data_IF_985179556337
#
_entry.id   IF_985179556337
#
_cell.length_a   1.000
_cell.length_b   1.000
_cell.length_c   1.000
_cell.angle_alpha   90.00
_cell.angle_beta   90.00
_cell.angle_gamma   90.00
#
_symmetry.space_group_name_H-M   'P 1'
#
loop_
_entity.id
_entity.type
_entity.pdbx_description
1 polymer ?
#
# COMPACT_ATOMS: atom_id res chain seq x y z
N UNK A 1 47.62 70.52 5.32
CA UNK A 1 47.69 69.99 4.24
C UNK A 1 46.97 69.78 3.66
N UNK A 2 47.16 69.67 2.13
CA UNK A 2 46.68 69.40 1.04
C UNK A 2 44.76 69.04 0.91
N UNK A 3 43.75 70.19 0.24
CA UNK A 3 43.95 69.67 -0.98
C UNK A 3 42.58 68.72 -1.35
N UNK A 4 41.40 68.88 -2.00
CA UNK A 4 40.73 69.77 -2.66
C UNK A 4 39.52 68.57 -3.56
N UNK A 5 38.35 69.20 -3.86
CA UNK A 5 37.42 69.29 -4.88
C UNK A 5 36.28 68.90 -4.79
N UNK A 6 35.55 70.50 -4.79
CA UNK A 6 33.82 70.12 -5.18
C UNK A 6 33.94 69.11 -6.12
N UNK A 7 31.80 69.19 -6.27
CA UNK A 7 31.26 69.52 -7.22
C UNK A 7 30.05 68.63 -7.17
N UNK A 8 28.80 70.12 -7.31
CA UNK A 8 27.53 69.66 -7.35
C UNK A 8 27.26 69.10 -8.68
N UNK A 9 26.27 68.25 -8.96
CA UNK A 9 25.38 67.70 -9.69
C UNK A 9 24.18 67.23 -10.20
N UNK A 10 23.10 67.88 -10.84
CA UNK A 10 21.92 67.33 -10.67
C UNK A 10 21.17 66.31 -11.49
N UNK A 11 20.04 66.03 -11.12
CA UNK A 11 18.84 65.04 -11.49
C UNK A 11 19.41 63.16 -12.47
N UNK A 12 18.08 62.98 -12.26
CA UNK A 12 16.64 62.89 -11.95
C UNK A 12 15.69 61.26 -11.56
N UNK A 13 14.96 61.64 -11.34
CA UNK A 13 14.08 60.39 -10.95
C UNK A 13 13.58 59.54 -12.40
N UNK A 14 13.82 58.27 -11.39
CA UNK A 14 13.48 57.51 -12.66
C UNK A 14 12.66 57.05 -13.30
N UNK A 15 11.83 57.50 -14.62
CA UNK A 15 10.54 56.96 -15.19
C UNK A 15 9.84 55.46 -15.05
N UNK A 16 10.46 55.17 -13.86
CA UNK A 16 9.62 53.43 -13.83
C UNK A 16 8.67 53.28 -13.18
N UNK A 17 8.05 54.28 -12.48
CA UNK A 17 7.04 54.33 -11.77
C UNK A 17 5.57 54.51 -12.25
N UNK A 18 5.50 55.22 -13.62
CA UNK A 18 4.37 54.97 -13.81
C UNK A 18 4.11 54.66 -15.14
N UNK A 19 3.81 53.42 -15.39
CA UNK A 19 3.80 51.94 -15.88
C UNK A 19 2.67 51.38 -15.41
N UNK A 20 2.81 51.90 -14.42
CA UNK A 20 2.42 50.29 -13.97
C UNK A 20 0.53 50.85 -13.31
N UNK A 21 -0.20 52.30 -13.76
CA UNK A 21 -1.70 52.39 -13.78
C UNK A 21 -2.27 51.89 -14.82
N UNK A 22 -2.10 51.43 -15.83
CA UNK A 22 -2.92 51.67 -17.15
C UNK A 22 -3.31 49.85 -17.52
N UNK A 23 -4.25 49.22 -17.33
CA UNK A 23 -4.88 47.94 -17.69
C UNK A 23 -5.71 47.38 -16.77
N UNK A 24 -6.40 48.58 -15.63
CA UNK A 24 -7.33 47.85 -14.89
C UNK A 24 -8.60 47.99 -15.23
N UNK A 25 -9.62 47.39 -16.24
CA UNK A 25 -10.86 47.26 -16.62
C UNK A 25 -11.16 45.47 -16.89
N UNK A 26 -10.46 44.87 -16.76
CA UNK A 26 -11.20 43.19 -16.59
C UNK A 26 -12.39 43.51 -15.41
N UNK A 27 -13.70 43.87 -15.64
CA UNK A 27 -14.66 43.85 -14.86
C UNK A 27 -15.21 43.16 -13.96
N UNK A 28 -15.25 43.30 -12.56
CA UNK A 28 -14.78 41.88 -10.94
C UNK A 28 -15.76 41.46 -11.61
N UNK A 29 -16.94 40.95 -12.16
CA UNK A 29 -17.45 40.24 -13.03
C UNK A 29 -16.96 39.17 -13.91
N UNK A 30 -16.16 39.74 -14.96
CA UNK A 30 -15.50 38.93 -15.79
C UNK A 30 -14.01 37.71 -14.98
N UNK A 31 -13.46 38.31 -13.79
CA UNK A 31 -12.93 38.04 -12.78
C UNK A 31 -13.45 37.00 -12.29
N UNK A 32 -14.51 37.15 -11.34
CA UNK A 32 -15.21 35.99 -11.15
C UNK A 32 -15.55 35.17 -11.71
N UNK A 33 -16.03 35.42 -12.79
CA UNK A 33 -16.46 34.06 -13.95
C UNK A 33 -15.43 33.63 -14.45
N UNK A 34 -14.25 34.08 -14.47
CA UNK A 34 -13.41 33.29 -15.07
C UNK A 34 -12.47 32.64 -13.61
N UNK A 35 -12.74 32.94 -12.76
CA UNK A 35 -12.87 31.94 -11.08
C UNK A 35 -13.74 30.77 -11.54
N UNK A 36 -15.28 31.12 -10.95
CA UNK A 36 -16.02 30.00 -11.30
C UNK A 36 -15.70 29.06 -12.28
N UNK A 37 -15.40 29.32 -13.55
CA UNK A 37 -14.54 28.53 -14.76
C UNK A 37 -13.61 28.04 -14.07
N UNK A 38 -12.97 28.49 -13.77
CA UNK A 38 -11.49 27.71 -13.60
C UNK A 38 -11.62 26.81 -11.77
N UNK A 39 -12.75 27.02 -11.11
CA UNK A 39 -13.49 26.26 -10.10
C UNK A 39 -14.09 25.16 -10.50
N UNK A 40 -15.00 25.28 -11.52
CA UNK A 40 -15.72 24.22 -12.09
C UNK A 40 -14.34 23.30 -13.16
N UNK A 41 -13.83 23.77 -13.36
CA UNK A 41 -12.87 23.34 -14.48
C UNK A 41 -11.92 22.03 -13.48
N UNK A 42 -11.39 23.03 -12.50
CA UNK A 42 -10.61 21.65 -11.34
C UNK A 42 -11.41 21.06 -10.42
N UNK A 43 -12.78 21.04 -10.35
CA UNK A 43 -13.78 20.06 -9.44
C UNK A 43 -14.19 19.27 -10.82
N UNK A 44 -14.30 19.32 -11.87
CA UNK A 44 -14.23 18.18 -12.96
C UNK A 44 -12.82 17.61 -13.10
N UNK A 45 -11.73 17.88 -13.30
CA UNK A 45 -10.39 17.31 -13.25
C UNK A 45 -10.01 16.13 -12.07
N UNK A 46 -10.30 16.88 -10.98
CA UNK A 46 -10.42 15.99 -9.43
C UNK A 46 -11.37 14.62 -9.80
N UNK A 47 -12.85 14.98 -10.04
CA UNK A 47 -13.79 13.88 -9.94
C UNK A 47 -12.96 13.02 -11.70
N UNK A 48 -12.54 13.58 -12.43
CA UNK A 48 -12.05 12.82 -13.31
C UNK A 48 -11.12 11.50 -13.07
N UNK A 49 -9.86 12.44 -12.21
CA UNK A 49 -9.12 11.68 -11.47
C UNK A 49 -9.14 10.45 -10.49
N UNK A 50 -10.47 10.79 -9.66
CA UNK A 50 -11.13 9.80 -8.64
C UNK A 50 -11.48 8.20 -9.55
N UNK A 51 -12.76 9.07 -10.74
CA UNK A 51 -13.17 8.01 -11.23
C UNK A 51 -12.50 7.25 -11.91
N UNK A 52 -11.10 7.97 -12.02
CA UNK A 52 -10.24 7.09 -13.07
C UNK A 52 -9.34 5.99 -12.01
N UNK A 53 -9.24 6.76 -10.93
CA UNK A 53 -8.28 5.94 -9.88
C UNK A 53 -9.14 4.51 -9.65
N UNK A 54 -10.86 5.07 -9.03
CA UNK A 54 -11.61 3.94 -8.69
C UNK A 54 -11.88 2.67 -9.96
N UNK A 55 -11.57 3.37 -11.45
CA UNK A 55 -11.44 2.19 -12.29
C UNK A 55 -10.28 1.26 -12.26
N UNK A 56 -9.21 1.69 -12.17
CA UNK A 56 -7.60 1.29 -12.24
C UNK A 56 -7.82 -0.04 -10.80
N UNK A 57 -8.61 0.74 -9.99
CA UNK A 57 -8.13 -0.23 -8.84
C UNK A 57 -9.40 -1.54 -8.93
N UNK A 58 -10.43 -1.19 -9.52
CA UNK A 58 -11.74 -1.90 -10.11
C UNK A 58 -10.91 -2.92 -10.50
N UNK A 59 -10.70 -2.38 -11.61
CA UNK A 59 -9.48 -3.61 -12.56
C UNK A 59 -8.27 -4.58 -12.15
N UNK A 60 -7.78 -3.46 -11.36
CA UNK A 60 -6.80 -4.81 -10.58
C UNK A 60 -7.19 -5.72 -9.74
N UNK A 61 -8.72 -5.44 -9.00
CA UNK A 61 -9.04 -6.36 -7.94
C UNK A 61 -9.33 -7.39 -8.89
N UNK A 62 -10.45 -6.98 -10.48
CA UNK A 62 -11.17 -8.28 -10.80
C UNK A 62 -10.08 -9.07 -11.72
N UNK A 63 -8.75 -8.39 -12.00
CA UNK A 63 -7.64 -9.40 -12.51
C UNK A 63 -6.70 -10.06 -11.47
N UNK A 64 -6.99 -9.90 -10.45
CA UNK A 64 -6.25 -10.53 -9.19
C UNK A 64 -7.44 -11.87 -8.81
N UNK A 65 -8.58 -11.22 -8.62
CA UNK A 65 -9.76 -12.39 -8.42
C UNK A 65 -9.59 -13.35 -9.73
N UNK A 66 -9.33 -13.47 -11.15
CA UNK A 66 -9.29 -14.14 -12.62
C UNK A 66 -7.85 -14.79 -12.19
N UNK A 67 -6.88 -14.90 -11.66
CA UNK A 67 -5.52 -15.05 -11.04
C UNK A 67 -5.08 -15.73 -9.68
N UNK A 68 -6.95 -16.39 -9.58
CA UNK A 68 -7.63 -16.91 -8.54
C UNK A 68 -6.48 -16.37 -7.27
N UNK A 69 -6.32 -15.14 -6.90
CA UNK A 69 -6.45 -14.70 -5.41
C UNK A 69 -7.09 -14.84 -4.33
N UNK A 70 -6.32 -15.07 -3.21
CA UNK A 70 -7.67 -15.30 -1.98
C UNK A 70 -7.44 -16.81 -1.87
N UNK A 71 -7.18 -17.47 -2.80
CA UNK A 71 -6.98 -18.89 -2.47
C UNK A 71 -5.42 -19.67 -2.30
N UNK A 72 -5.23 -20.83 -1.91
CA UNK A 72 -4.77 -21.59 -1.71
C UNK A 72 -4.30 -22.51 -2.34
N UNK A 73 -3.57 -23.03 -3.95
CA UNK A 73 -3.69 -24.00 -4.52
C UNK A 73 -2.38 -24.27 -4.77
N UNK A 74 -2.65 -26.07 -4.86
CA UNK A 74 -1.16 -26.69 -5.40
C UNK A 74 -0.88 -26.63 -7.02
N UNK A 75 0.32 -26.09 -7.55
CA UNK A 75 1.02 -26.03 -8.76
C UNK A 75 1.73 -27.29 -8.98
N UNK A 76 1.18 -27.56 -9.93
CA UNK A 76 1.85 -29.23 -10.35
C UNK A 76 3.66 -28.96 -11.10
N UNK A 77 3.47 -27.67 -11.71
CA UNK A 77 4.85 -27.76 -12.55
C UNK A 77 5.26 -26.15 -12.21
N UNK A 78 6.93 -26.20 -12.24
CA UNK A 78 7.79 -25.12 -11.86
C UNK A 78 7.97 -24.04 -12.51
N UNK A 79 7.54 -23.96 -14.23
CA UNK A 79 7.24 -23.01 -15.11
C UNK A 79 6.10 -22.38 -14.60
N UNK A 80 5.13 -23.12 -13.86
CA UNK A 80 3.90 -22.04 -13.26
C UNK A 80 3.79 -21.13 -12.49
N UNK A 81 4.83 -21.56 -11.25
CA UNK A 81 5.32 -20.69 -10.70
C UNK A 81 6.22 -19.77 -10.71
N UNK A 82 6.89 -20.29 -11.29
CA UNK A 82 8.07 -18.63 -11.79
C UNK A 82 6.77 -17.69 -12.94
N UNK A 83 6.18 -18.06 -13.63
CA UNK A 83 5.01 -16.97 -14.27
C UNK A 83 4.66 -16.34 -13.30
N UNK A 84 3.63 -17.11 -12.14
CA UNK A 84 2.87 -16.38 -11.45
C UNK A 84 3.81 -15.52 -10.32
N UNK A 85 5.50 -15.77 -9.63
CA UNK A 85 6.05 -14.77 -9.40
C UNK A 85 6.61 -13.54 -9.46
N UNK A 86 6.78 -13.86 -11.58
CA UNK A 86 7.17 -12.93 -11.98
C UNK A 86 5.71 -11.43 -12.99
N UNK A 87 4.55 -12.40 -12.77
CA UNK A 87 3.04 -11.86 -13.26
C UNK A 87 2.46 -10.90 -12.38
N UNK A 88 2.71 -11.55 -10.58
CA UNK A 88 2.20 -11.16 -9.96
C UNK A 88 3.56 -10.20 -8.76
N UNK A 89 2.11 -8.76 -8.19
CA UNK A 89 3.50 -8.34 -7.37
C UNK A 89 3.62 -8.58 -5.79
N UNK A 90 2.95 -9.30 -5.15
CA UNK A 90 3.35 -9.83 -4.17
C UNK A 90 2.78 -11.70 -4.21
N UNK A 91 3.38 -12.89 -4.15
CA UNK A 91 3.67 -14.23 -4.00
C UNK A 91 4.00 -14.83 -2.83
N UNK A 92 3.46 -15.90 -2.14
CA UNK A 92 3.89 -16.80 -1.25
C UNK A 92 4.50 -17.94 -1.93
N UNK A 93 5.29 -18.83 -1.52
CA UNK A 93 5.64 -20.13 -2.76
C UNK A 93 5.61 -21.10 -1.34
N UNK A 94 5.21 -21.86 -1.17
CA UNK A 94 5.46 -23.05 0.20
C UNK A 94 5.71 -24.35 -0.65
N UNK A 95 6.91 -24.55 -0.67
CA UNK A 95 7.76 -25.44 -1.11
C UNK A 95 7.37 -26.55 -0.31
N UNK A 96 6.84 -27.88 -0.57
CA UNK A 96 6.25 -28.61 0.48
C UNK A 96 6.56 -30.37 0.14
N UNK A 97 6.51 -31.16 0.57
CA UNK A 97 6.28 -32.61 0.56
C UNK A 97 5.29 -33.70 1.47
N UNK A 98 4.94 -34.74 0.66
CA UNK A 98 3.33 -34.90 1.16
C UNK A 98 3.91 -36.32 2.63
N UNK A 99 4.77 -36.52 2.69
CA UNK A 99 5.19 -37.20 3.63
C UNK A 99 5.71 -36.34 5.55
N UNK A 100 5.85 -35.39 4.86
CA UNK A 100 6.11 -34.87 6.04
C UNK A 100 5.69 -34.01 6.64
N UNK A 101 4.90 -34.43 7.89
CA UNK A 101 3.67 -33.79 8.35
C UNK A 101 3.59 -32.24 9.38
N UNK A 102 4.86 -31.87 8.95
CA UNK A 102 5.29 -30.20 9.31
C UNK A 102 4.63 -29.53 8.24
N UNK A 103 5.06 -29.76 6.62
CA UNK A 103 4.14 -29.19 5.47
C UNK A 103 2.84 -29.35 6.18
N UNK A 104 2.00 -30.43 6.69
CA UNK A 104 0.95 -30.33 6.46
C UNK A 104 0.48 -29.09 7.46
N UNK A 105 1.31 -28.91 8.76
CA UNK A 105 0.79 -27.99 9.31
C UNK A 105 0.67 -26.59 8.83
N UNK A 106 1.71 -26.18 8.04
CA UNK A 106 2.33 -25.03 7.46
C UNK A 106 0.90 -24.99 6.09
N UNK A 107 0.06 -25.87 5.74
CA UNK A 107 -1.11 -25.97 4.89
C UNK A 107 -1.90 -25.36 5.67
N UNK A 108 -2.53 -25.87 7.01
CA UNK A 108 -3.55 -25.29 7.57
C UNK A 108 -3.29 -24.06 8.02
N UNK A 109 -1.85 -23.72 8.08
CA UNK A 109 -1.94 -21.82 8.42
C UNK A 109 -2.26 -21.01 7.13
N UNK A 110 -1.73 -21.54 6.40
CA UNK A 110 -1.49 -20.29 4.85
C UNK A 110 -2.67 -20.48 4.03
N UNK A 111 -4.13 -21.35 4.12
CA UNK A 111 -5.24 -21.74 3.55
C UNK A 111 -6.16 -20.54 4.28
N UNK A 112 -5.93 -20.31 5.56
CA UNK A 112 -6.91 -18.78 6.37
C UNK A 112 -6.04 -17.75 5.99
N UNK A 113 -4.92 -17.96 5.59
CA UNK A 113 -4.16 -16.12 5.43
C UNK A 113 -4.40 -15.97 4.06
N UNK A 114 -4.26 -17.01 3.49
CA UNK A 114 -4.58 -16.42 1.85
C UNK A 114 -5.90 -16.08 1.70
N UNK A 115 -6.78 -16.71 2.43
CA UNK A 115 -8.28 -15.36 2.50
C UNK A 115 -8.44 -14.23 2.73
N UNK A 116 -7.44 -14.30 3.45
CA UNK A 116 -7.73 -12.78 4.16
C UNK A 116 -6.56 -11.53 3.86
N UNK A 117 -5.13 -12.33 3.02
CA UNK A 117 -4.78 -11.30 2.48
C UNK A 117 -4.71 -11.40 0.33
N UNK A 118 -6.47 -11.31 0.18
CA UNK A 118 -6.43 -11.19 -0.97
C UNK A 118 -5.56 -10.22 -2.15
N UNK A 119 -4.64 -9.10 -1.47
CA UNK A 119 -3.36 -8.77 -2.55
C UNK A 119 -1.92 -9.48 -2.97
N UNK A 120 -2.37 -10.41 -2.41
CA UNK A 120 -0.90 -11.52 -2.05
C UNK A 120 -1.44 -13.30 -2.74
N UNK A 121 -0.81 -13.69 -3.57
CA UNK A 121 -0.70 -14.89 -4.16
C UNK A 121 0.02 -15.74 -3.39
N UNK A 122 -1.28 -17.09 -3.18
CA UNK A 122 -0.52 -18.02 -2.15
C UNK A 122 -0.93 -19.34 -2.90
N UNK A 123 0.54 -19.79 -2.90
CA UNK A 123 0.55 -21.48 -3.69
C UNK A 123 1.75 -22.09 -3.27
N UNK A 124 1.41 -23.53 -3.48
CA UNK A 124 2.39 -24.56 -2.89
C UNK A 124 2.65 -25.41 -4.10
N UNK A 125 3.96 -26.10 -3.93
CA UNK A 125 4.34 -27.18 -4.97
C UNK A 125 5.26 -27.81 -4.29
N UNK A 126 4.66 -29.27 -4.70
CA UNK A 126 5.91 -30.64 -4.14
C UNK A 126 7.41 -30.32 -5.22
N UNK A 127 8.16 -30.58 -3.95
CA UNK A 127 9.66 -30.38 -4.31
C UNK A 127 10.14 -31.78 -5.67
N UNK A 128 9.03 -32.60 -5.40
CA UNK A 128 9.22 -33.53 -6.75
C UNK A 128 9.21 -32.98 -7.96
N UNK A 129 8.43 -31.84 -8.10
CA UNK A 129 7.78 -31.30 -9.62
C UNK A 129 8.73 -29.57 -9.62
N UNK A 130 9.53 -29.82 -8.67
CA UNK A 130 10.12 -28.55 -9.02
C UNK A 130 11.80 -28.95 -9.07
N UNK A 131 12.37 -29.30 -9.56
CA UNK A 131 13.92 -29.83 -9.04
C UNK A 131 14.99 -28.51 -9.50
N UNK A 132 14.28 -27.75 -10.80
CA UNK A 132 15.17 -26.15 -10.64
C UNK A 132 14.98 -25.23 -9.83
N UNK A 133 13.64 -25.55 -9.29
CA UNK A 133 13.11 -24.43 -8.60
C UNK A 133 14.03 -24.68 -6.83
N UNK A 134 14.07 -25.97 -6.33
CA UNK A 134 14.80 -26.30 -5.36
C UNK A 134 16.01 -25.75 -5.69
N UNK A 135 17.10 -26.09 -6.36
CA UNK A 135 18.28 -26.15 -6.25
C UNK A 135 18.67 -24.30 -6.52
N UNK A 136 18.02 -23.14 -7.57
CA UNK A 136 17.71 -22.11 -7.93
C UNK A 136 17.48 -21.43 -6.26
N UNK A 137 17.26 -21.92 -5.67
CA UNK A 137 16.29 -21.12 -4.55
C UNK A 137 17.12 -22.08 -3.36
N UNK A 138 17.61 -23.09 -3.40
CA UNK A 138 18.53 -23.60 -2.26
C UNK A 138 17.93 -24.28 -1.05
N UNK A 139 16.92 -24.71 -1.60
CA UNK A 139 15.16 -25.97 -0.62
C UNK A 139 16.51 -26.90 0.13
N UNK A 140 16.58 -26.61 0.95
CA UNK A 140 17.42 -28.04 1.71
C UNK A 140 16.80 -28.99 2.50
N UNK A 141 15.59 -27.64 3.25
CA UNK A 141 14.75 -28.14 4.38
C UNK A 141 13.10 -28.17 4.23
N UNK A 142 12.35 -28.92 4.30
CA UNK A 142 11.31 -28.97 4.65
C UNK A 142 10.40 -28.80 6.38
N UNK A 143 9.18 -28.20 5.93
CA UNK A 143 8.87 -26.87 4.87
C UNK A 143 9.45 -25.55 4.69
N UNK A 144 9.37 -25.34 3.39
CA UNK A 144 10.09 -24.19 2.92
C UNK A 144 9.25 -22.66 2.51
N UNK A 145 8.92 -21.87 2.90
CA UNK A 145 7.74 -20.72 2.50
C UNK A 145 8.82 -19.68 1.88
N UNK A 146 8.76 -19.31 0.65
CA UNK A 146 9.49 -18.15 0.11
C UNK A 146 8.35 -16.71 -0.20
N UNK A 147 8.62 -15.93 0.15
CA UNK A 147 8.24 -14.45 -0.21
C UNK A 147 9.04 -13.67 -1.39
N UNK A 148 8.32 -13.35 -2.53
CA UNK A 148 8.62 -12.81 -3.18
C UNK A 148 7.79 -11.31 -3.59
N UNK A 149 8.44 -10.47 -4.05
CA UNK A 149 7.85 -9.01 -4.18
C UNK A 149 8.63 -8.66 -5.70
N UNK A 150 7.39 -8.44 -6.58
CA UNK A 150 7.61 -8.39 -7.74
C UNK A 150 8.66 -9.35 -8.60
N UNK A 151 9.01 -10.38 -8.53
CA UNK A 151 10.00 -11.80 -9.20
C UNK A 151 10.41 -11.95 -7.97
N UNK A 152 11.19 -10.62 -7.32
CA UNK A 152 12.38 -11.50 -6.24
C UNK A 152 12.02 -11.46 -5.47
N UNK A 153 12.40 -12.69 -4.65
CA UNK A 153 12.70 -13.42 -3.52
C UNK A 153 13.24 -12.70 -2.42
N UNK A 154 12.54 -12.28 -1.74
CA UNK A 154 12.69 -11.13 -0.43
C UNK A 154 13.25 -11.37 0.68
N UNK A 155 12.47 -12.98 1.07
CA UNK A 155 12.65 -13.77 2.07
C UNK A 155 12.30 -15.08 2.21
N UNK A 156 12.12 -15.55 3.28
CA UNK A 156 12.26 -17.29 3.49
C UNK A 156 11.76 -17.30 5.11
N UNK A 157 11.03 -18.70 4.79
CA UNK A 157 10.91 -19.43 6.43
C UNK A 157 11.67 -20.56 5.89
N UNK A 158 12.31 -21.20 7.10
CA UNK A 158 12.85 -22.46 7.05
C UNK A 158 12.56 -23.12 8.22
N UNK A 159 11.54 -24.07 7.72
CA UNK A 159 11.11 -25.03 8.99
C UNK A 159 10.37 -24.39 9.90
N UNK A 160 10.33 -24.79 11.43
CA UNK A 160 9.91 -23.65 12.30
C UNK A 160 10.57 -22.99 13.38
N UNK A 161 11.59 -23.12 12.70
CA UNK A 161 12.74 -22.52 14.18
C UNK A 161 12.84 -20.84 14.28
N UNK A 162 12.25 -20.08 13.16
CA UNK A 162 11.72 -18.68 13.55
C UNK A 162 10.66 -18.62 13.78
N UNK A 163 9.54 -19.80 14.27
CA UNK A 163 8.21 -20.21 14.56
C UNK A 163 7.86 -20.78 16.07
N UNK A 164 9.59 -20.70 16.80
CA UNK A 164 8.99 -20.81 18.22
C UNK A 164 10.12 -22.92 17.97
N UNK A 165 10.11 -23.40 17.17
CA UNK A 165 10.13 -24.25 16.90
C UNK A 165 9.28 -25.79 17.51
N UNK A 166 8.25 -25.22 17.32
CA UNK A 166 6.97 -25.94 17.77
C UNK A 166 6.19 -26.13 16.57
N UNK A 167 5.30 -27.69 16.61
CA UNK A 167 4.32 -28.10 15.71
C UNK A 167 3.13 -27.36 16.54
N UNK A 168 3.01 -26.40 17.33
CA UNK A 168 1.44 -25.85 17.32
C UNK A 168 1.70 -24.45 17.99
N UNK A 169 2.55 -24.03 16.57
CA UNK A 169 2.72 -22.64 16.66
C UNK A 169 1.14 -22.16 16.09
N UNK A 170 0.70 -20.54 15.98
CA UNK A 170 -0.35 -19.88 15.53
C UNK A 170 -0.20 -19.27 14.40
N UNK A 171 -1.64 -19.52 13.24
CA UNK A 171 -2.20 -18.84 12.39
C UNK A 171 -1.05 -17.16 12.23
N UNK A 172 -1.37 -16.34 13.76
CA UNK A 172 -0.96 -15.34 13.97
C UNK A 172 0.64 -15.60 14.00
N UNK A 173 0.93 -16.03 14.35
CA UNK A 173 2.37 -16.38 14.50
C UNK A 173 3.39 -15.99 13.30
N UNK A 174 2.87 -17.16 12.38
CA UNK A 174 2.70 -17.18 10.47
C UNK A 174 2.66 -15.82 10.14
N UNK A 175 1.36 -15.50 9.97
CA UNK A 175 1.45 -13.96 9.25
C UNK A 175 2.04 -13.59 10.08
N UNK A 176 2.20 -12.86 11.24
CA UNK A 176 3.18 -11.94 11.53
C UNK A 176 4.39 -11.88 10.58
N UNK A 177 5.05 -13.19 11.14
CA UNK A 177 6.36 -13.57 10.47
C UNK A 177 6.38 -13.17 8.43
N UNK A 178 5.51 -13.30 8.00
CA UNK A 178 5.30 -12.75 6.64
C UNK A 178 4.76 -11.60 6.50
N UNK A 179 4.17 -10.23 7.30
CA UNK A 179 4.28 -9.30 7.62
C UNK A 179 5.30 -8.46 7.55
N UNK A 180 6.22 -9.05 8.02
CA UNK A 180 7.85 -8.64 8.24
C UNK A 180 8.47 -8.45 6.79
N UNK A 181 8.05 -9.58 6.06
CA UNK A 181 8.76 -8.99 4.87
C UNK A 181 8.32 -8.26 3.43
N UNK A 182 6.63 -7.68 4.11
CA UNK A 182 5.96 -6.87 3.47
C UNK A 182 6.09 -7.70 2.31
N UNK A 183 5.52 -8.84 2.17
CA UNK A 183 4.62 -9.65 1.73
C UNK A 183 3.19 -9.74 1.99
N UNK A 184 2.72 -9.35 2.92
CA UNK A 184 1.54 -9.36 3.37
C UNK A 184 1.47 -7.62 4.05
N UNK A 185 0.13 -6.99 3.91
CA UNK A 185 -0.13 -6.06 4.83
C UNK A 185 -0.27 -6.48 6.13
N UNK A 186 -0.01 -5.66 7.27
CA UNK A 186 -0.82 -5.89 8.35
C UNK A 186 -1.61 -5.78 8.51
N UNK A 187 -2.48 -6.40 9.54
CA UNK A 187 -4.11 -6.60 10.11
C UNK A 187 -3.77 -4.96 10.24
N UNK A 188 -4.29 -4.32 9.81
CA UNK A 188 -4.84 -2.77 10.33
C UNK A 188 -5.60 -3.38 11.72
N UNK A 189 -5.02 -3.47 12.78
CA UNK A 189 -5.67 -3.35 13.74
C UNK A 189 -7.27 -2.46 13.82
N UNK A 190 -8.13 -3.16 13.99
CA UNK A 190 -8.99 -2.44 13.79
C UNK A 190 -8.68 -1.32 15.26
N UNK A 191 -8.86 0.12 14.75
CA UNK A 191 -8.44 1.00 15.67
C UNK A 191 -10.22 0.79 16.13
N UNK A 192 -9.98 0.48 17.71
CA UNK A 192 -11.72 0.14 18.41
C UNK A 192 -12.56 1.46 18.27
N UNK A 193 -13.79 0.84 17.85
CA UNK A 193 -14.65 2.00 16.89
C UNK A 193 -15.25 3.24 17.60
N UNK A 194 -14.24 2.92 19.01
CA UNK A 194 -14.84 4.43 20.09
C UNK A 194 -14.07 6.15 19.76
N UNK A 195 -13.80 6.08 18.70
CA UNK A 195 -13.36 7.23 18.21
C UNK A 195 -13.79 7.68 16.29
N UNK A 196 -14.55 7.13 15.91
CA UNK A 196 -15.12 8.25 14.73
C UNK A 196 -15.75 9.31 15.00
N UNK A 197 -14.56 10.32 15.55
CA UNK A 197 -14.82 11.82 15.34
C UNK A 197 -15.53 11.86 14.23
N UNK A 198 -17.15 11.99 13.53
CA UNK A 198 -17.39 12.89 12.92
C UNK A 198 -17.18 14.21 12.21
N UNK A 199 -16.79 14.38 10.58
CA UNK A 199 -16.06 15.30 10.51
C UNK A 199 -17.02 16.86 10.32
N UNK A 200 -18.20 16.41 10.71
CA UNK A 200 -19.01 17.36 10.97
C UNK A 200 -18.99 17.44 12.50
N UNK A 201 -18.66 18.46 12.95
CA UNK A 201 -18.09 18.89 14.45
C UNK A 201 -20.01 19.30 15.22
N UNK A 202 -20.50 18.12 15.49
CA UNK A 202 -21.70 18.10 16.61
C UNK A 202 -21.02 17.43 17.80
N UNK A 203 -20.31 18.25 18.69
CA UNK A 203 -20.06 17.15 20.16
C UNK A 203 -21.64 17.53 20.63
N UNK A 204 -21.89 16.74 21.27
CA UNK A 204 -23.33 16.42 22.01
C UNK A 204 -22.55 17.03 23.47
N UNK A 205 -24.19 17.91 23.55
CA UNK A 205 -23.69 18.45 24.89
C UNK A 205 -23.71 17.76 26.22
N UNK A 206 -23.28 18.41 27.03
CA UNK A 206 -23.04 17.84 28.28
C UNK A 206 -24.16 18.57 29.28
N UNK A 207 -24.78 17.07 29.76
CA UNK A 207 -26.13 17.18 30.74
C UNK A 207 -25.48 16.33 31.96
N UNK A 208 -24.68 17.26 32.64
CA UNK A 208 -24.98 16.54 33.95
C UNK A 208 -26.00 16.65 34.60
N UNK A 209 -26.76 15.58 35.32
CA UNK A 209 -27.74 15.55 36.47
C UNK A 209 -26.88 14.66 37.08
N UNK A 210 -26.34 15.06 38.80
CA UNK A 210 -26.39 14.32 39.80
C UNK A 210 -27.52 14.00 40.54
N UNK A 211 -27.67 12.59 41.32
CA UNK A 211 -28.33 12.32 42.32
C UNK A 211 -29.96 11.85 42.20
N UNK A 212 -30.11 10.57 43.06
CA UNK A 212 -30.26 10.73 44.66
C UNK A 212 -30.32 8.78 44.92
N UNK A 213 -29.65 8.60 46.20
CA UNK A 213 -29.69 7.22 46.57
C UNK A 213 -31.24 6.56 46.43
N UNK A 214 -31.53 5.31 46.24
CA UNK A 214 -31.99 4.35 47.04
C UNK A 214 -31.45 2.74 46.69
#
# INVERSE_FOLDING_TARGET
MSNSADQNIDEPADERVQEVLEDGNLSDTELLGELENDEDSVIANIRERRMEQLKQEMAKMQEMRQHNHGTYEEIPNEKDILKITTSTKLCVVHFFHKEFRRCQIIDKHLAPISQKHFKTRFVKINVENAPFLVEKLKVQVLPCVVSFIDGISVDRIVGFEELGNTDSFTAAALELRLSKSGVISKPESQRSEEQRKTIFGFSGGDDDDDDDDD
#
